data_IF_678643870443
#
_entry.id   IF_678643870443
#
_cell.length_a   1.000
_cell.length_b   1.000
_cell.length_c   1.000
_cell.angle_alpha   90.00
_cell.angle_beta   90.00
_cell.angle_gamma   90.00
#
_symmetry.space_group_name_H-M   'P 1'
#
loop_
_entity.id
_entity.type
_entity.pdbx_description
1 polymer ?
#
# COMPACT_ATOMS: atom_id res chain seq x y z
N UNK A 1 11.62 10.58 24.95
CA UNK A 1 10.43 11.33 24.96
C UNK A 1 9.88 11.21 23.00
N UNK A 2 11.07 11.56 22.29
CA UNK A 2 10.18 10.83 20.89
C UNK A 2 10.11 9.82 20.65
N UNK A 3 11.40 8.72 21.40
CA UNK A 3 10.72 7.79 20.81
C UNK A 3 9.50 7.23 21.08
N UNK A 4 9.10 7.26 22.41
CA UNK A 4 7.53 7.09 23.07
C UNK A 4 6.61 7.39 21.71
N UNK A 5 6.53 8.88 21.32
CA UNK A 5 5.56 9.06 20.92
C UNK A 5 5.64 9.05 19.13
N UNK A 6 6.83 8.42 18.31
CA UNK A 6 6.63 7.82 17.59
C UNK A 6 6.33 6.58 17.42
N UNK A 7 6.48 5.63 18.61
CA UNK A 7 5.94 4.32 18.66
C UNK A 7 4.54 4.34 18.96
N UNK A 8 3.94 4.97 19.79
CA UNK A 8 2.17 5.39 20.17
C UNK A 8 1.49 6.19 19.08
N UNK A 9 2.49 6.79 17.93
CA UNK A 9 1.50 7.16 16.18
C UNK A 9 1.91 6.29 15.84
N UNK A 10 2.91 5.14 15.76
CA UNK A 10 2.78 3.85 14.79
C UNK A 10 1.19 3.22 14.93
N UNK A 11 1.64 2.46 16.72
CA UNK A 11 0.91 1.63 17.26
C UNK A 11 -0.76 1.91 17.19
N UNK A 12 -1.10 3.40 17.60
CA UNK A 12 -2.63 3.86 17.06
C UNK A 12 -2.60 3.56 15.60
N UNK A 13 -2.27 3.31 14.82
CA UNK A 13 -2.55 2.50 13.19
C UNK A 13 -2.65 1.96 13.22
N UNK A 14 -1.67 1.03 13.75
CA UNK A 14 -1.88 -0.42 13.78
C UNK A 14 -2.75 -1.51 14.40
N UNK A 15 -3.26 -0.77 15.61
CA UNK A 15 -4.48 -0.55 16.64
C UNK A 15 -5.38 -0.79 15.46
N UNK A 16 -5.94 0.28 14.95
CA UNK A 16 -6.79 0.57 14.47
C UNK A 16 -7.16 -0.39 13.07
N UNK A 17 -5.45 -0.47 12.34
CA UNK A 17 -5.83 -1.78 11.70
C UNK A 17 -6.04 -2.78 11.61
N UNK A 18 -5.11 -3.43 13.05
CA UNK A 18 -6.07 -4.70 13.62
C UNK A 18 -8.02 -4.79 14.26
N UNK A 19 -8.22 -4.09 14.74
CA UNK A 19 -9.52 -3.35 15.08
C UNK A 19 -10.25 -3.91 13.78
N UNK A 20 -10.24 -3.55 12.48
CA UNK A 20 -10.91 -2.96 11.60
C UNK A 20 -11.11 -4.73 10.44
N UNK A 21 -9.72 -5.25 10.57
CA UNK A 21 -9.52 -6.71 10.04
C UNK A 21 -10.38 -7.54 11.06
N UNK A 22 -10.67 -7.61 11.88
CA UNK A 22 -11.28 -8.33 12.65
C UNK A 22 -12.60 -7.82 12.96
N UNK A 23 -12.95 -7.11 12.75
CA UNK A 23 -14.66 -6.70 12.27
C UNK A 23 -15.17 -7.29 10.93
N UNK A 24 -13.87 -6.61 9.90
CA UNK A 24 -14.77 -7.30 8.87
C UNK A 24 -14.42 -8.71 8.23
N UNK A 25 -13.16 -9.39 8.79
CA UNK A 25 -12.95 -10.54 9.21
C UNK A 25 -14.53 -11.62 9.64
N UNK A 26 -14.84 -10.81 10.71
CA UNK A 26 -15.96 -11.35 11.36
C UNK A 26 -17.52 -11.59 10.89
N UNK A 27 -17.60 -10.00 10.09
CA UNK A 27 -18.87 -9.48 9.07
C UNK A 27 -18.43 -10.02 7.99
N UNK A 28 -17.74 -10.60 7.51
CA UNK A 28 -16.97 -11.27 6.01
C UNK A 28 -18.31 -11.68 5.43
N UNK A 29 -19.45 -12.33 5.64
CA UNK A 29 -20.34 -13.45 5.19
C UNK A 29 -21.29 -12.27 5.14
N UNK A 30 -22.37 -11.55 6.14
CA UNK A 30 -22.80 -10.18 5.92
C UNK A 30 -22.63 -9.50 5.01
N UNK A 31 -21.02 -9.14 4.90
CA UNK A 31 -20.57 -7.46 4.03
C UNK A 31 -21.18 -8.22 2.47
N UNK A 32 -20.51 -9.33 2.52
CA UNK A 32 -20.38 -10.67 0.70
C UNK A 32 -21.94 -10.12 0.58
N UNK A 33 -23.04 -10.71 1.78
CA UNK A 33 -24.67 -10.75 1.24
C UNK A 33 -25.13 -9.50 0.72
N UNK A 34 -24.28 -7.76 1.71
CA UNK A 34 -25.07 -6.87 1.62
C UNK A 34 -24.41 -6.42 -0.09
N UNK A 35 -23.36 -6.16 -0.40
CA UNK A 35 -22.72 -6.11 -1.31
C UNK A 35 -23.20 -6.50 -2.32
N UNK A 36 -23.47 -8.02 -2.55
CA UNK A 36 -24.19 -9.61 -3.53
C UNK A 36 -25.66 -8.27 -3.57
N UNK A 37 -26.16 -8.26 -2.76
CA UNK A 37 -28.04 -7.12 -2.91
C UNK A 37 -27.78 -6.41 -3.57
N UNK A 38 -26.63 -5.13 -3.59
CA UNK A 38 -26.76 -3.62 -4.08
C UNK A 38 -26.10 -4.44 -5.47
N UNK A 39 -25.49 -5.21 -5.88
CA UNK A 39 -24.66 -5.47 -7.61
C UNK A 39 -26.03 -6.35 -8.11
N UNK A 40 -26.80 -7.27 -7.27
CA UNK A 40 -27.61 -7.90 -8.40
C UNK A 40 -28.93 -7.28 -8.71
N UNK A 41 -28.55 -5.81 -8.63
CA UNK A 41 -29.72 -5.29 -9.39
C UNK A 41 -29.31 -4.42 -10.97
N UNK A 42 -27.92 -5.12 -11.08
CA UNK A 42 -27.22 -5.02 -12.88
C UNK A 42 -27.94 -5.98 -13.56
N UNK A 43 -28.15 -5.87 -14.86
CA UNK A 43 -29.09 -6.34 -15.52
C UNK A 43 -28.29 -7.44 -16.11
N UNK A 44 -26.76 -6.90 -16.90
CA UNK A 44 -25.90 -7.77 -17.33
C UNK A 44 -25.34 -8.77 -16.89
N UNK A 45 -25.50 -9.32 -15.84
CA UNK A 45 -24.84 -10.46 -14.95
C UNK A 45 -25.27 -11.86 -14.52
N UNK A 46 -24.62 -12.62 -14.52
CA UNK A 46 -25.77 -14.06 -14.03
C UNK A 46 -25.56 -14.07 -12.55
N UNK A 47 -25.44 -14.78 -11.81
CA UNK A 47 -25.72 -15.06 -10.73
C UNK A 47 -24.18 -15.56 -10.02
N UNK A 48 -23.69 -16.46 -10.58
CA UNK A 48 -22.39 -16.64 -10.59
C UNK A 48 -21.10 -15.71 -10.90
N UNK A 49 -21.40 -14.86 -11.80
CA UNK A 49 -19.89 -13.24 -12.26
C UNK A 49 -20.85 -12.47 -10.84
N UNK A 50 -22.29 -11.87 -10.04
CA UNK A 50 -22.06 -11.22 -8.98
C UNK A 50 -21.74 -12.24 -7.60
N UNK A 51 -22.03 -13.50 -7.37
CA UNK A 51 -21.33 -13.85 -6.28
C UNK A 51 -19.86 -13.60 -6.19
N UNK A 52 -19.08 -14.11 -7.55
CA UNK A 52 -17.61 -13.23 -7.45
C UNK A 52 -17.31 -12.16 -7.85
N UNK A 53 -17.96 -11.32 -7.94
CA UNK A 53 -17.73 -9.76 -7.88
C UNK A 53 -17.89 -9.59 -6.64
N UNK A 54 -19.20 -9.87 -5.38
CA UNK A 54 -19.49 -9.50 -4.31
C UNK A 54 -18.19 -9.89 -3.46
N UNK A 55 -17.40 -10.64 -3.69
CA UNK A 55 -16.37 -11.42 -3.18
C UNK A 55 -15.31 -10.68 -3.70
N UNK A 56 -15.01 -10.45 -4.35
CA UNK A 56 -14.42 -9.21 -5.17
C UNK A 56 -13.78 -8.07 -4.70
N UNK A 57 -14.95 -7.52 -4.48
CA UNK A 57 -15.11 -5.97 -3.10
C UNK A 57 -15.12 -6.20 -2.01
N UNK A 58 -15.91 -7.34 -1.33
CA UNK A 58 -15.16 -7.44 -0.04
C UNK A 58 -13.64 -7.15 0.02
N UNK A 59 -12.98 -8.21 -0.82
CA UNK A 59 -11.46 -8.46 -0.74
C UNK A 59 -10.77 -6.68 -0.87
N UNK A 60 -11.15 -6.23 -2.31
CA UNK A 60 -10.64 -4.64 -2.53
C UNK A 60 -11.10 -3.78 -1.42
N UNK A 61 -12.31 -3.72 -0.57
CA UNK A 61 -12.75 -3.18 0.33
C UNK A 61 -11.67 -2.96 1.60
N UNK A 62 -11.30 -4.32 2.08
CA UNK A 62 -10.36 -4.56 3.40
C UNK A 62 -8.87 -4.65 3.08
N UNK A 63 -8.82 -4.47 1.44
CA UNK A 63 -7.24 -4.17 1.04
C UNK A 63 -7.54 -2.13 0.76
N UNK A 64 -8.10 -1.58 0.56
CA UNK A 64 -7.94 -0.58 0.27
C UNK A 64 -7.92 0.25 1.47
N UNK A 65 -8.90 -0.15 2.59
CA UNK A 65 -8.22 0.28 3.84
C UNK A 65 -7.22 0.05 4.35
N UNK A 66 -6.72 -0.95 4.45
CA UNK A 66 -5.08 -1.67 4.74
C UNK A 66 -4.09 -0.33 4.29
N UNK A 67 -4.49 -0.48 2.94
CA UNK A 67 -3.17 0.42 2.16
C UNK A 67 -3.66 2.25 2.48
N UNK A 68 -4.81 2.70 3.24
CA UNK A 68 -5.05 3.85 3.84
C UNK A 68 -4.73 3.91 4.86
N UNK A 69 -4.36 3.32 5.98
CA UNK A 69 -4.00 3.31 6.97
C UNK A 69 -2.33 2.82 7.24
N UNK A 70 -1.69 2.36 6.62
CA UNK A 70 -0.56 2.62 6.23
C UNK A 70 0.23 4.25 5.91
N UNK A 71 -0.69 4.58 4.81
CA UNK A 71 -0.09 5.51 4.33
C UNK A 71 -0.51 6.65 4.94
N UNK A 72 -1.62 6.66 5.68
CA UNK A 72 -2.12 7.60 6.66
C UNK A 72 -0.78 8.02 8.13
N UNK A 73 -0.82 6.56 8.54
CA UNK A 73 0.23 6.73 9.67
C UNK A 73 1.56 7.24 8.72
N UNK A 74 1.90 6.64 8.09
CA UNK A 74 3.65 7.44 7.22
C UNK A 74 3.56 8.92 7.08
N UNK A 75 2.55 9.46 6.47
CA UNK A 75 2.35 10.46 6.13
C UNK A 75 1.86 11.38 7.48
N UNK A 76 1.39 10.77 8.37
CA UNK A 76 1.39 11.93 9.79
C UNK A 76 2.67 12.13 10.66
N UNK A 77 3.50 10.79 10.59
CA UNK A 77 4.78 10.85 11.72
C UNK A 77 5.95 11.19 10.74
N UNK A 78 5.89 11.08 9.46
CA UNK A 78 7.17 11.28 8.20
C UNK A 78 7.68 12.17 8.42
N UNK A 79 9.07 12.07 8.52
CA UNK A 79 10.04 13.28 8.24
C UNK A 79 11.21 12.52 7.32
N UNK A 80 12.08 13.64 6.48
CA UNK A 80 13.19 13.35 5.93
C UNK A 80 14.03 13.26 6.69
N UNK A 81 14.24 13.63 7.83
CA UNK A 81 15.44 14.14 8.80
C UNK A 81 15.63 12.75 9.86
N UNK A 82 14.42 12.14 9.70
CA UNK A 82 14.06 10.83 10.54
C UNK A 82 14.13 9.56 10.68
N UNK A 83 14.45 8.95 9.65
CA UNK A 83 14.58 7.92 8.44
C UNK A 83 15.35 6.62 9.38
N UNK A 84 16.40 7.00 10.02
CA UNK A 84 16.87 5.75 11.06
C UNK A 84 15.36 5.71 12.34
N UNK A 85 15.55 6.67 12.23
CA UNK A 85 13.95 6.61 13.74
C UNK A 85 13.12 6.21 13.47
N UNK A 86 12.53 6.13 12.18
CA UNK A 86 11.66 5.06 11.77
C UNK A 86 11.84 3.77 11.48
N UNK A 87 13.50 3.70 10.50
CA UNK A 87 13.75 1.61 10.85
C UNK A 87 13.67 1.38 12.20
N UNK A 88 14.34 2.24 12.89
CA UNK A 88 14.26 1.26 14.66
C UNK A 88 12.83 1.36 15.13
N UNK A 89 12.02 2.15 14.96
CA UNK A 89 10.51 1.81 15.27
C UNK A 89 9.75 0.67 14.69
N UNK A 90 9.95 0.26 13.48
CA UNK A 90 10.27 -0.87 12.34
C UNK A 90 10.14 -1.81 13.10
N UNK A 91 11.64 -2.09 13.07
CA UNK A 91 12.47 -3.10 13.66
C UNK A 91 11.89 -3.43 14.86
N UNK A 92 11.61 -2.72 16.22
CA UNK A 92 10.79 -3.35 17.45
C UNK A 92 9.89 -3.80 17.25
N UNK A 93 8.84 -3.10 16.47
CA UNK A 93 7.60 -3.70 16.37
C UNK A 93 7.71 -5.41 15.18
N UNK A 94 8.43 -5.28 14.33
CA UNK A 94 8.68 -5.87 13.85
C UNK A 94 7.32 -7.13 13.22
N UNK A 95 6.95 -6.36 12.51
CA UNK A 95 5.69 -6.89 11.67
C UNK A 95 5.96 -6.41 9.60
N UNK A 96 5.54 -7.14 9.24
CA UNK A 96 5.47 -7.01 8.06
C UNK A 96 4.80 -5.78 7.72
N UNK A 97 3.34 -5.15 8.31
CA UNK A 97 2.77 -3.94 8.01
C UNK A 97 3.26 -2.92 8.74
N UNK A 98 4.34 -2.38 9.82
CA UNK A 98 5.31 -1.55 10.40
C UNK A 98 6.05 -1.11 9.12
N UNK A 99 6.90 -2.35 8.45
CA UNK A 99 7.80 -2.09 7.45
C UNK A 99 7.69 -1.68 6.20
N UNK A 100 6.40 -2.24 6.15
CA UNK A 100 5.56 -0.94 5.08
C UNK A 100 5.36 0.21 4.74
N UNK A 101 5.08 0.71 6.71
CA UNK A 101 4.86 2.05 7.06
C UNK A 101 6.13 2.83 6.76
N UNK A 102 7.35 2.35 7.06
CA UNK A 102 9.00 2.53 6.89
C UNK A 102 8.70 2.80 5.50
N UNK A 103 9.15 2.01 4.73
CA UNK A 103 8.93 2.07 3.53
C UNK A 103 8.22 3.49 2.91
N UNK A 104 7.32 3.47 3.12
CA UNK A 104 6.16 4.29 2.40
C UNK A 104 6.20 5.83 3.25
N UNK A 105 7.39 6.19 4.01
CA UNK A 105 7.54 7.09 4.76
C UNK A 105 9.24 7.93 3.83
N UNK A 106 9.41 6.79 3.71
CA UNK A 106 11.02 6.84 2.94
C UNK A 106 10.75 7.32 1.68
N UNK A 107 9.72 6.51 0.59
CA UNK A 107 9.54 6.68 -0.47
C UNK A 107 8.94 8.28 -0.92
N UNK A 108 7.86 8.45 0.25
CA UNK A 108 7.48 9.93 0.46
C UNK A 108 8.21 11.14 0.64
N UNK A 109 8.96 10.97 1.71
CA UNK A 109 10.01 12.16 2.09
C UNK A 109 11.15 12.34 1.70
N UNK A 110 11.76 11.09 1.24
CA UNK A 110 12.96 11.54 0.82
C UNK A 110 13.11 11.23 -1.40
N UNK A 111 11.49 10.80 -1.80
CA UNK A 111 11.40 10.17 -3.11
C UNK A 111 12.60 9.63 -3.83
N UNK A 112 13.49 8.74 -2.93
CA UNK A 112 14.01 7.77 -3.93
C UNK A 112 14.05 6.35 -3.09
N UNK A 113 14.18 5.17 -4.03
CA UNK A 113 13.56 3.89 -3.51
C UNK A 113 14.80 3.45 -2.70
N UNK A 114 14.50 3.03 -1.70
CA UNK A 114 15.20 2.01 -0.81
C UNK A 114 15.40 1.06 -0.89
N UNK A 115 15.99 0.60 -2.24
CA UNK A 115 16.05 -0.78 -2.64
C UNK A 115 16.95 -1.48 -1.76
N UNK A 116 17.85 -1.52 -1.07
CA UNK A 116 18.36 -2.72 0.24
C UNK A 116 17.24 -3.10 1.16
N UNK A 117 16.07 -2.49 1.68
CA UNK A 117 15.01 -2.21 2.56
C UNK A 117 14.00 -3.39 1.52
N UNK A 118 13.67 -2.84 0.39
CA UNK A 118 12.57 -3.30 -0.19
C UNK A 118 13.64 -5.19 -0.67
N UNK A 119 14.64 -5.09 -1.10
CA UNK A 119 15.21 -6.41 -1.35
C UNK A 119 14.68 -7.71 -0.19
N UNK A 120 14.95 -6.81 1.33
CA UNK A 120 14.87 -7.89 2.20
C UNK A 120 13.62 -8.08 3.08
N UNK A 121 12.56 -6.89 2.66
CA UNK A 121 10.93 -6.97 3.19
C UNK A 121 10.34 -7.91 2.12
N UNK A 122 10.65 -7.93 0.84
CA UNK A 122 10.29 -8.81 -0.97
C UNK A 122 10.52 -9.96 -0.26
N UNK A 123 11.39 -10.55 0.12
CA UNK A 123 12.07 -11.87 0.20
C UNK A 123 11.28 -12.18 1.58
N UNK A 124 11.20 -11.67 2.40
CA UNK A 124 10.78 -11.94 3.91
C UNK A 124 9.19 -11.84 3.52
N UNK A 125 8.52 -11.33 2.66
CA UNK A 125 6.99 -11.77 2.47
C UNK A 125 6.50 -12.65 2.30
N UNK A 126 7.45 -13.69 1.32
CA UNK A 126 7.11 -15.04 1.08
C UNK A 126 5.86 -15.16 0.03
N UNK A 127 5.38 -16.16 0.66
CA UNK A 127 3.78 -16.24 -0.10
C UNK A 127 2.87 -15.28 0.44
N UNK A 128 3.20 -14.17 1.15
CA UNK A 128 2.17 -12.95 1.78
C UNK A 128 1.44 -11.88 0.44
N UNK A 129 0.67 -13.00 -0.28
CA UNK A 129 0.15 -12.11 -1.47
C UNK A 129 -0.22 -10.98 -1.16
N UNK A 130 -1.47 -10.43 -0.03
CA UNK A 130 -1.72 -9.28 0.18
C UNK A 130 -0.83 -8.05 0.86
N UNK A 131 0.42 -8.66 1.41
CA UNK A 131 1.44 -7.61 1.83
C UNK A 131 2.43 -7.51 0.31
N UNK A 132 2.79 -8.25 -0.22
CA UNK A 132 3.17 -7.93 -1.62
C UNK A 132 2.38 -6.90 -2.46
N UNK A 133 1.14 -7.43 -2.47
CA UNK A 133 0.18 -6.20 -3.00
C UNK A 133 -0.27 -4.87 -2.63
N UNK A 134 0.05 -4.76 -1.23
CA UNK A 134 -0.15 -3.46 -0.82
C UNK A 134 1.42 -3.21 -0.88
N UNK A 135 2.95 -3.41 -0.85
CA UNK A 135 3.84 -2.73 -1.50
C UNK A 135 4.23 -2.41 -2.69
N UNK A 136 3.11 -3.42 -3.92
CA UNK A 136 3.14 -2.98 -5.21
C UNK A 136 2.46 -1.68 -5.07
N UNK A 137 1.35 -1.47 -4.44
CA UNK A 137 0.22 -0.48 -4.61
C UNK A 137 1.00 1.10 -4.17
N UNK A 138 2.12 0.76 -2.81
CA UNK A 138 3.08 1.93 -2.48
C UNK A 138 3.26 2.24 -3.49
N UNK A 139 4.45 1.70 -4.42
CA UNK A 139 4.88 1.82 -5.81
C UNK A 139 4.39 2.13 -6.86
N UNK A 140 2.81 1.86 -7.15
CA UNK A 140 1.66 2.42 -7.99
C UNK A 140 1.79 3.39 -8.07
N UNK A 141 1.48 4.13 -7.17
CA UNK A 141 1.32 5.08 -6.28
C UNK A 141 2.43 6.67 -6.45
N UNK A 142 3.65 6.33 -6.11
CA UNK A 142 4.79 6.98 -6.35
C UNK A 142 4.75 6.77 -7.57
N UNK A 143 5.02 6.21 -8.59
CA UNK A 143 5.20 6.35 -9.70
C UNK A 143 4.01 6.94 -10.56
N UNK A 144 3.01 6.90 -9.88
CA UNK A 144 2.05 8.06 -10.70
C UNK A 144 2.18 9.60 -9.78
N UNK A 145 2.51 9.67 -8.88
CA UNK A 145 2.79 11.15 -8.14
C UNK A 145 4.10 11.75 -8.70
N UNK A 146 5.39 10.94 -9.02
CA UNK A 146 6.51 11.57 -9.04
C UNK A 146 7.47 10.88 -10.32
N UNK A 147 8.37 11.36 -10.98
CA UNK A 147 9.01 11.25 -11.98
C UNK A 147 9.98 10.37 -11.04
N UNK A 148 10.33 9.28 -12.18
CA UNK A 148 11.31 7.98 -11.82
C UNK A 148 12.19 7.67 -12.97
N UNK A 149 13.45 7.67 -12.62
CA UNK A 149 14.66 7.34 -13.38
C UNK A 149 14.00 5.87 -13.99
N UNK A 150 15.25 5.97 -15.37
CA UNK A 150 14.64 4.79 -16.47
C UNK A 150 15.59 3.44 -15.54
N UNK A 151 16.67 3.68 -14.87
CA UNK A 151 17.27 2.45 -13.57
C UNK A 151 16.29 1.93 -12.54
N UNK A 152 15.91 3.41 -12.23
CA UNK A 152 15.06 2.96 -10.46
C UNK A 152 13.74 1.77 -11.42
N UNK A 153 13.09 2.33 -12.49
CA UNK A 153 11.88 1.64 -13.02
C UNK A 153 12.21 -0.08 -13.14
N UNK A 154 13.71 -0.09 -13.93
CA UNK A 154 14.09 -1.47 -14.47
C UNK A 154 14.31 -2.09 -13.40
N UNK A 155 14.43 -1.62 -11.98
CA UNK A 155 14.46 -2.35 -10.60
C UNK A 155 13.43 -2.90 -10.11
N UNK A 156 12.41 -1.75 -10.16
CA UNK A 156 11.30 -1.77 -9.89
C UNK A 156 10.48 -3.17 -10.32
N UNK A 157 10.84 -3.23 -11.76
CA UNK A 157 9.90 -4.70 -12.51
C UNK A 157 10.86 -5.50 -12.28
N UNK A 158 12.32 -5.54 -12.42
CA UNK A 158 13.25 -7.00 -11.75
C UNK A 158 12.40 -7.18 -10.11
N UNK A 159 12.37 -6.24 -9.35
CA UNK A 159 12.03 -6.77 -7.94
C UNK A 159 11.13 -6.86 -6.78
N UNK A 160 9.85 -6.49 -7.59
CA UNK A 160 8.82 -5.75 -7.25
C UNK A 160 7.33 -6.40 -8.24
N UNK A 161 8.09 -6.90 -9.39
CA UNK A 161 6.46 -7.46 -10.22
C UNK A 161 6.11 -6.27 -10.62
N UNK A 162 6.52 -5.08 -10.94
CA UNK A 162 5.94 -4.38 -11.50
C UNK A 162 5.91 -4.30 -12.70
N UNK A 163 5.24 -4.44 -13.86
CA UNK A 163 6.05 -3.99 -15.24
C UNK A 163 5.94 -3.25 -16.24
N UNK A 164 6.94 -3.06 -16.51
CA UNK A 164 7.55 -1.69 -17.29
C UNK A 164 6.55 -0.83 -17.87
N UNK A 165 5.90 -1.54 -18.72
CA UNK A 165 4.88 -1.32 -19.91
C UNK A 165 3.56 -0.43 -18.53
N UNK A 166 3.29 -1.03 -17.50
CA UNK A 166 2.73 -0.69 -16.69
C UNK A 166 3.37 0.60 -15.85
N UNK A 167 4.48 0.92 -15.58
CA UNK A 167 5.04 1.97 -15.09
C UNK A 167 5.12 3.17 -15.89
N UNK A 168 5.45 2.72 -17.23
CA UNK A 168 5.35 4.16 -18.13
C UNK A 168 3.97 4.78 -18.37
N UNK A 169 3.18 3.92 -18.01
CA UNK A 169 1.63 4.65 -18.72
C UNK A 169 1.39 5.60 -17.58
N UNK A 170 2.18 4.94 -16.27
CA UNK A 170 1.59 5.65 -15.30
C UNK A 170 2.86 6.64 -15.18
N UNK A 171 3.87 7.03 -15.74
CA UNK A 171 4.86 8.20 -16.25
C UNK A 171 4.33 9.16 -16.85
N UNK A 172 3.21 8.81 -18.10
CA UNK A 172 2.84 9.28 -19.27
C UNK A 172 2.07 10.49 -18.64
N UNK A 173 1.64 10.40 -17.40
CA UNK A 173 0.36 11.66 -16.96
C UNK A 173 1.54 12.38 -15.81
N UNK A 174 2.36 12.23 -15.85
CA UNK A 174 3.52 12.95 -14.82
C UNK A 174 4.40 13.64 -15.82
N UNK A 175 4.66 13.83 -16.88
CA UNK A 175 5.56 14.37 -17.80
C UNK A 175 4.61 15.70 -18.33
N UNK A 176 2.95 15.52 -18.36
CA UNK A 176 2.34 16.46 -19.21
C UNK A 176 2.52 17.57 -17.53
N UNK A 177 2.26 17.88 -16.80
CA UNK A 177 2.33 18.58 -15.83
C UNK A 177 3.58 19.60 -16.00
N UNK A 178 4.91 19.25 -16.61
CA UNK A 178 6.15 19.89 -16.59
C UNK A 178 6.48 20.71 -17.82
N UNK A 179 5.82 20.40 -18.40
CA UNK A 179 5.69 21.24 -19.80
C UNK A 179 4.96 22.32 -20.13
N UNK A 180 3.94 22.79 -18.97
CA UNK A 180 3.04 23.93 -19.06
C UNK A 180 3.75 24.78 -17.81
N UNK A 181 4.98 24.68 -17.37
CA UNK A 181 5.72 25.92 -16.96
C UNK A 181 6.51 26.19 -17.79
N UNK A 182 6.69 26.08 -19.09
CA UNK A 182 7.89 26.95 -19.89
C UNK A 182 6.98 28.29 -20.31
#
# INVERSE_FOLDING_TARGET
MLNKLGNEAYTVGLRFLGYYLGVTQELKEEIVQEIHRLISTKRSWDDKKIEQEARFYYWTFVYSMSLNVIRKTALSVGHKDLQVFYEEIANNINTEVAKLIEIQIDIEFTKKIPKKKLESLWGNLGDNIVTRRLLQDIFVRHLHLNYVEHTDKNWISDNLEIPLLEQQRLQQKVKIPLLDRG
#
